data_IF_381497950116
#
_entry.id   IF_381497950116
#
_cell.length_a   1.000
_cell.length_b   1.000
_cell.length_c   1.000
_cell.angle_alpha   90.00
_cell.angle_beta   90.00
_cell.angle_gamma   90.00
#
_symmetry.space_group_name_H-M   'P 1'
#
loop_
_entity.id
_entity.type
_entity.pdbx_description
1 polymer ?
#
# COMPACT_ATOMS: atom_id res chain seq x y z
N UNK A 1 39.98 -8.74 -30.27
CA UNK A 1 39.83 -7.28 -30.41
C UNK A 1 40.97 -6.72 -29.45
N UNK A 2 41.69 -5.99 -30.53
CA UNK A 2 42.80 -4.71 -30.32
C UNK A 2 42.76 -3.63 -28.79
N UNK A 3 43.35 -3.72 -28.32
CA UNK A 3 43.05 -2.55 -27.39
C UNK A 3 42.50 -1.23 -28.32
N UNK A 4 42.66 -1.25 -29.54
CA UNK A 4 42.85 0.26 -30.18
C UNK A 4 40.77 0.15 -30.45
N UNK A 5 40.32 -1.22 -30.84
CA UNK A 5 39.16 -1.90 -31.26
C UNK A 5 37.96 -1.61 -30.28
N UNK A 6 38.81 -1.44 -28.46
CA UNK A 6 38.08 -1.68 -27.47
C UNK A 6 38.39 -0.16 -27.09
N UNK A 7 38.50 0.76 -27.51
CA UNK A 7 38.92 2.17 -27.33
C UNK A 7 37.68 2.91 -28.25
N UNK A 8 37.91 2.11 -29.16
CA UNK A 8 37.20 2.96 -29.90
C UNK A 8 35.17 2.36 -29.66
N UNK A 9 35.28 1.38 -29.40
CA UNK A 9 33.93 1.12 -28.67
C UNK A 9 33.47 1.86 -27.77
N UNK A 10 34.61 1.76 -26.85
CA UNK A 10 33.88 2.68 -25.43
C UNK A 10 33.72 3.98 -25.96
N UNK A 11 34.73 4.92 -26.16
CA UNK A 11 33.98 6.18 -27.05
C UNK A 11 32.75 6.37 -28.05
N UNK A 12 32.46 5.02 -28.69
CA UNK A 12 31.66 5.27 -29.36
C UNK A 12 30.03 5.22 -28.65
N UNK A 13 30.39 4.09 -27.37
CA UNK A 13 29.04 4.31 -26.09
C UNK A 13 28.69 5.22 -25.70
N UNK A 14 30.21 5.75 -25.31
CA UNK A 14 30.17 7.56 -24.52
C UNK A 14 29.17 8.43 -25.18
N UNK A 15 29.37 8.82 -26.80
CA UNK A 15 28.93 9.63 -27.68
C UNK A 15 27.65 9.54 -27.70
N UNK A 16 26.92 7.74 -27.49
CA UNK A 16 25.32 7.83 -27.44
C UNK A 16 24.99 7.82 -26.08
N UNK A 17 25.29 8.15 -25.54
CA UNK A 17 25.10 8.08 -23.98
C UNK A 17 24.75 9.69 -23.55
N UNK A 18 25.69 10.49 -24.31
CA UNK A 18 25.68 11.95 -24.38
C UNK A 18 25.06 12.31 -25.24
N UNK A 19 24.02 11.88 -26.45
CA UNK A 19 22.92 12.17 -27.35
C UNK A 19 21.86 11.83 -26.74
N UNK A 20 21.73 10.59 -26.10
CA UNK A 20 20.38 10.64 -25.21
C UNK A 20 20.03 11.41 -24.24
N UNK A 21 21.23 11.89 -23.46
CA UNK A 21 21.14 12.98 -22.26
C UNK A 21 20.78 14.12 -23.10
N UNK A 22 21.14 14.87 -23.93
CA UNK A 22 20.65 16.08 -24.50
C UNK A 22 19.28 15.82 -25.18
N UNK A 23 18.80 14.57 -24.96
CA UNK A 23 16.97 15.20 -25.26
C UNK A 23 16.78 15.35 -26.91
N UNK A 24 17.54 15.15 -27.94
CA UNK A 24 17.36 14.97 -28.95
C UNK A 24 16.82 14.56 -29.85
N UNK A 25 16.80 12.97 -29.14
CA UNK A 25 16.28 11.56 -29.73
C UNK A 25 14.75 11.64 -29.75
N UNK A 26 14.07 11.93 -30.57
CA UNK A 26 12.23 11.43 -30.95
C UNK A 26 11.92 9.71 -30.66
N UNK A 27 13.11 8.67 -29.69
CA UNK A 27 13.17 7.91 -29.80
C UNK A 27 12.00 7.14 -28.93
N UNK A 28 11.59 6.71 -29.75
CA UNK A 28 10.22 6.04 -28.84
C UNK A 28 10.91 4.78 -28.36
N UNK A 29 10.89 5.09 -26.42
CA UNK A 29 11.71 4.57 -25.09
C UNK A 29 10.50 2.97 -25.42
N UNK A 30 9.58 2.53 -25.84
CA UNK A 30 8.53 1.52 -26.47
C UNK A 30 9.27 0.84 -27.17
N UNK A 31 9.86 1.42 -28.51
CA UNK A 31 10.32 0.43 -29.41
C UNK A 31 11.98 -0.18 -29.54
N UNK A 32 12.79 1.09 -28.56
CA UNK A 32 14.26 0.68 -27.49
C UNK A 32 13.77 -0.45 -27.07
N UNK A 33 12.93 -0.58 -25.96
CA UNK A 33 12.54 -1.59 -25.45
C UNK A 33 12.38 -3.13 -26.21
N UNK A 34 11.43 -2.60 -26.93
CA UNK A 34 11.53 -3.56 -27.51
C UNK A 34 12.55 -4.27 -28.32
N UNK A 35 13.45 -3.61 -28.49
CA UNK A 35 14.19 -4.17 -29.27
C UNK A 35 15.07 -4.82 -28.54
N UNK A 36 15.62 -4.11 -27.37
CA UNK A 36 16.38 -5.01 -26.61
C UNK A 36 15.64 -6.14 -25.70
N UNK A 37 14.84 -6.70 -25.70
CA UNK A 37 13.81 -7.62 -25.59
C UNK A 37 13.99 -8.43 -26.53
N UNK A 38 13.85 -8.56 -27.95
CA UNK A 38 14.21 -9.09 -29.14
C UNK A 38 15.48 -9.59 -28.99
N UNK A 39 16.77 -9.13 -28.66
CA UNK A 39 17.41 -9.27 -28.78
C UNK A 39 18.22 -10.41 -27.17
N UNK A 40 17.34 -10.02 -26.06
CA UNK A 40 17.46 -10.89 -24.74
C UNK A 40 16.85 -12.10 -25.54
N UNK A 41 15.92 -12.29 -26.07
CA UNK A 41 14.84 -13.14 -26.26
C UNK A 41 15.93 -14.22 -27.07
N UNK A 42 16.63 -13.53 -28.08
CA UNK A 42 17.41 -14.23 -29.06
C UNK A 42 18.93 -15.45 -28.03
N UNK A 43 19.19 -14.37 -27.50
CA UNK A 43 20.09 -15.22 -26.37
C UNK A 43 20.11 -16.27 -25.67
N UNK A 44 18.62 -15.53 -24.98
CA UNK A 44 18.17 -16.96 -24.07
C UNK A 44 17.05 -17.97 -24.74
N UNK A 45 16.99 -17.89 -25.69
CA UNK A 45 15.95 -18.74 -26.86
C UNK A 45 17.31 -19.99 -26.96
N UNK A 46 18.65 -19.19 -26.97
CA UNK A 46 19.99 -20.00 -27.38
C UNK A 46 20.74 -21.32 -26.55
N UNK A 47 20.40 -20.76 -25.30
CA UNK A 47 21.03 -21.08 -24.11
C UNK A 47 19.55 -22.39 -23.73
N UNK A 48 18.32 -22.41 -24.03
CA UNK A 48 17.52 -23.07 -23.54
C UNK A 48 17.32 -23.78 -24.59
N UNK A 49 17.23 -23.53 -26.13
CA UNK A 49 17.36 -24.44 -27.22
C UNK A 49 18.44 -25.63 -26.67
N UNK A 50 19.91 -25.02 -26.71
CA UNK A 50 21.20 -25.89 -26.47
C UNK A 50 20.95 -26.76 -25.35
N UNK A 51 19.86 -26.70 -24.40
CA UNK A 51 19.91 -27.48 -23.53
C UNK A 51 19.03 -28.46 -23.67
N UNK A 52 18.30 -28.43 -24.85
CA UNK A 52 16.79 -29.54 -25.13
C UNK A 52 17.57 -30.15 -26.38
N UNK A 53 18.21 -29.86 -27.13
CA UNK A 53 19.05 -30.38 -28.35
C UNK A 53 19.30 -32.03 -28.33
N UNK A 54 18.69 -32.93 -27.24
CA UNK A 54 19.28 -34.33 -27.21
C UNK A 54 17.86 -34.74 -27.89
N UNK A 55 16.96 -34.50 -28.26
CA UNK A 55 15.53 -35.02 -28.20
C UNK A 55 15.12 -35.03 -29.93
N UNK A 56 15.10 -35.87 -30.81
CA UNK A 56 14.74 -36.09 -32.11
C UNK A 56 13.74 -34.66 -32.69
N UNK A 57 14.08 -34.20 -33.68
CA UNK A 57 13.16 -32.76 -34.81
C UNK A 57 13.19 -33.82 -35.90
N UNK A 58 11.79 -33.58 -35.92
CA UNK A 58 10.94 -33.15 -36.97
C UNK A 58 9.37 -33.27 -36.97
N UNK A 59 8.21 -32.67 -36.55
CA UNK A 59 7.16 -33.06 -36.03
C UNK A 59 6.57 -31.50 -35.59
N UNK A 60 6.98 -30.35 -35.37
CA UNK A 60 6.19 -29.61 -34.40
C UNK A 60 6.35 -28.01 -34.81
N UNK A 61 5.86 -27.60 -35.68
CA UNK A 61 6.10 -26.75 -36.20
C UNK A 61 4.83 -25.15 -36.35
N UNK A 62 3.38 -26.12 -36.17
CA UNK A 62 2.96 -25.63 -35.63
C UNK A 62 1.71 -24.87 -34.60
N UNK A 63 1.83 -26.01 -33.23
CA UNK A 63 1.44 -25.42 -32.17
C UNK A 63 2.44 -24.49 -30.85
N UNK A 64 3.35 -24.51 -31.59
CA UNK A 64 4.32 -23.51 -30.84
C UNK A 64 4.46 -22.35 -30.99
N UNK A 65 3.54 -21.52 -32.08
CA UNK A 65 3.39 -20.55 -31.77
C UNK A 65 2.69 -19.35 -30.75
N UNK A 66 0.89 -19.80 -30.74
CA UNK A 66 0.23 -19.86 -29.79
C UNK A 66 0.69 -20.37 -27.83
N UNK A 67 1.15 -21.45 -28.48
CA UNK A 67 1.96 -21.49 -26.70
C UNK A 67 3.34 -20.73 -26.67
N UNK A 68 3.86 -20.25 -27.57
CA UNK A 68 4.67 -19.47 -27.39
C UNK A 68 4.62 -17.98 -26.58
N UNK A 69 3.43 -17.00 -27.63
CA UNK A 69 2.86 -16.13 -26.77
C UNK A 69 2.21 -15.90 -25.83
N UNK A 70 1.48 -17.50 -25.31
CA UNK A 70 0.78 -17.41 -24.10
C UNK A 70 1.93 -17.24 -23.18
N UNK A 71 3.06 -18.31 -23.04
CA UNK A 71 3.86 -18.47 -22.47
C UNK A 71 4.66 -17.48 -21.76
N UNK A 72 4.64 -16.16 -22.71
CA UNK A 72 5.22 -14.84 -22.69
C UNK A 72 4.87 -14.04 -22.06
N UNK A 73 3.26 -13.73 -22.47
CA UNK A 73 2.31 -13.05 -21.68
C UNK A 73 2.41 -13.34 -20.10
N UNK A 74 2.20 -14.78 -19.90
CA UNK A 74 2.36 -15.27 -18.41
C UNK A 74 3.73 -14.90 -17.59
N UNK A 75 5.02 -14.74 -18.24
CA UNK A 75 6.21 -14.38 -17.89
C UNK A 75 6.29 -12.86 -17.67
N UNK A 76 5.80 -11.87 -18.61
CA UNK A 76 5.48 -10.72 -18.50
C UNK A 76 4.42 -10.07 -17.52
N UNK A 77 3.79 -10.50 -17.14
CA UNK A 77 2.60 -10.51 -16.08
C UNK A 77 2.89 -10.73 -14.54
N UNK A 78 4.35 -12.29 -14.46
CA UNK A 78 4.70 -12.25 -13.15
C UNK A 78 6.11 -11.68 -13.15
N UNK A 79 6.76 -10.86 -14.01
CA UNK A 79 7.68 -9.90 -14.24
C UNK A 79 7.03 -8.87 -13.80
N UNK A 80 5.76 -8.36 -13.76
CA UNK A 80 5.02 -6.79 -13.46
C UNK A 80 4.73 -7.25 -12.22
N UNK A 81 4.01 -8.09 -11.71
CA UNK A 81 4.28 -8.46 -10.58
C UNK A 81 4.94 -8.79 -9.53
N UNK A 82 5.90 -9.07 -10.07
CA UNK A 82 7.35 -9.13 -9.70
C UNK A 82 7.98 -7.56 -8.81
N UNK A 83 7.60 -6.73 -10.11
CA UNK A 83 8.35 -5.32 -9.93
C UNK A 83 7.18 -4.45 -8.95
N UNK A 84 5.82 -5.01 -8.95
CA UNK A 84 5.02 -4.54 -8.13
C UNK A 84 5.26 -4.35 -6.54
N UNK A 85 5.86 -5.89 -6.80
CA UNK A 85 6.05 -6.20 -4.98
C UNK A 85 7.42 -5.42 -4.41
N UNK A 86 8.37 -4.95 -5.81
CA UNK A 86 9.56 -4.65 -5.38
C UNK A 86 9.73 -2.92 -5.10
N UNK A 87 8.44 -2.29 -5.88
CA UNK A 87 8.06 -0.44 -5.16
C UNK A 87 8.01 -1.06 -3.58
N UNK A 88 7.92 -2.07 -2.69
CA UNK A 88 8.00 -1.97 -1.01
C UNK A 88 9.50 -1.77 -0.87
N UNK A 89 10.29 -1.95 -1.49
CA UNK A 89 11.56 -1.18 -0.87
C UNK A 89 12.55 -2.64 -0.80
N UNK A 90 11.91 -3.61 -0.19
CA UNK A 90 12.26 -4.71 0.58
C UNK A 90 12.11 -6.12 -0.36
N UNK A 91 12.45 -7.01 -0.69
CA UNK A 91 12.07 -8.14 -1.48
C UNK A 91 13.06 -9.17 -1.15
N UNK A 92 12.36 -10.09 -1.31
CA UNK A 92 13.01 -11.67 -0.91
C UNK A 92 13.33 -12.28 -2.38
N UNK A 93 14.24 -13.18 -2.62
CA UNK A 93 14.45 -13.79 -3.70
C UNK A 93 14.92 -15.31 -3.35
N UNK A 94 14.63 -15.93 -4.45
CA UNK A 94 15.68 -17.17 -4.30
C UNK A 94 16.43 -17.28 -4.65
N UNK A 95 17.92 -17.36 -4.32
CA UNK A 95 19.73 -17.68 -4.93
C UNK A 95 19.07 -19.06 -5.29
N UNK A 96 19.38 -19.75 -6.86
CA UNK A 96 19.43 -20.79 -7.31
C UNK A 96 20.24 -21.38 -6.66
N UNK A 97 19.83 -22.71 -5.79
CA UNK A 97 20.55 -24.18 -4.94
C UNK A 97 21.82 -24.59 -6.02
N UNK A 98 22.92 -23.62 -5.40
CA UNK A 98 24.00 -24.81 -5.85
C UNK A 98 23.97 -26.44 -4.83
N UNK A 99 24.46 -27.58 -5.77
CA UNK A 99 24.48 -28.61 -4.91
C UNK A 99 25.19 -28.07 -3.49
N UNK A 100 25.96 -27.16 -3.07
CA UNK A 100 26.42 -26.30 -1.61
C UNK A 100 25.60 -26.24 -0.77
N UNK A 101 24.34 -25.84 -0.82
CA UNK A 101 23.54 -25.23 -0.17
C UNK A 101 22.09 -24.57 -0.86
N UNK A 102 21.33 -24.29 0.44
CA UNK A 102 20.43 -23.24 0.18
C UNK A 102 20.00 -21.93 0.07
N UNK A 103 20.56 -21.18 -0.32
CA UNK A 103 20.64 -19.51 -0.24
C UNK A 103 19.10 -18.54 -0.80
N UNK A 104 19.30 -17.77 -0.08
CA UNK A 104 18.05 -16.65 0.54
C UNK A 104 18.39 -15.77 0.09
N UNK A 105 18.27 -14.66 -1.18
CA UNK A 105 18.80 -13.35 -1.77
C UNK A 105 17.57 -11.90 -0.91
N UNK A 106 18.09 -11.51 0.08
CA UNK A 106 17.52 -9.54 0.29
C UNK A 106 17.94 -8.89 -0.48
N UNK A 107 16.83 -8.41 -1.40
CA UNK A 107 16.58 -7.00 -2.03
C UNK A 107 16.60 -5.72 -1.54
N UNK A 108 17.42 -4.45 -1.15
CA UNK A 108 17.05 -3.43 -0.77
C UNK A 108 17.03 -2.68 -1.97
N UNK A 109 15.56 -1.67 -1.99
CA UNK A 109 15.83 -1.01 -3.37
C UNK A 109 15.25 0.51 -2.69
N UNK A 110 15.91 1.29 -2.83
CA UNK A 110 15.60 2.63 -2.23
C UNK A 110 15.17 3.69 -3.62
N UNK A 111 14.21 4.12 -3.46
CA UNK A 111 13.23 5.27 -4.63
C UNK A 111 14.09 6.44 -4.45
N UNK A 112 14.64 7.59 -5.19
CA UNK A 112 15.19 8.50 -5.29
C UNK A 112 14.37 9.40 -5.50
N UNK A 113 14.15 10.67 -4.47
CA UNK A 113 12.63 11.40 -4.95
C UNK A 113 13.22 12.52 -5.52
N UNK A 114 14.72 13.03 -5.95
CA UNK A 114 14.84 13.67 -6.70
C UNK A 114 14.77 13.91 -8.27
N UNK A 115 15.86 12.50 -8.58
CA UNK A 115 15.84 11.75 -9.56
C UNK A 115 14.55 11.29 -10.47
N UNK A 116 13.21 10.47 -9.63
CA UNK A 116 12.65 10.14 -10.12
C UNK A 116 12.95 8.56 -10.39
N UNK A 117 13.93 7.67 -9.83
CA UNK A 117 14.70 6.74 -9.97
C UNK A 117 14.56 6.00 -8.75
N UNK A 118 15.01 4.63 -9.16
CA UNK A 118 15.39 3.31 -8.07
C UNK A 118 16.86 3.67 -8.18
N UNK A 119 17.46 3.99 -7.01
CA UNK A 119 19.39 3.67 -6.61
C UNK A 119 18.89 2.15 -7.27
N UNK A 120 20.55 2.08 -7.41
CA UNK A 120 20.95 1.12 -7.22
C UNK A 120 20.92 -0.15 -6.30
N UNK A 121 20.59 -1.63 -6.30
CA UNK A 121 20.13 -2.27 -4.90
C UNK A 121 20.96 -2.84 -4.16
N UNK A 122 21.04 -2.60 -2.88
CA UNK A 122 21.63 -3.27 -2.42
C UNK A 122 21.02 -4.80 -1.96
N UNK A 123 22.01 -5.90 -1.76
CA UNK A 123 21.57 -7.05 -1.61
C UNK A 123 22.37 -7.83 -0.27
N UNK A 124 21.81 -8.75 0.40
CA UNK A 124 22.47 -9.40 1.63
C UNK A 124 22.01 -10.97 0.93
N UNK A 125 23.06 -12.12 0.83
CA UNK A 125 22.70 -13.26 0.64
C UNK A 125 22.86 -14.35 1.89
N UNK A 126 22.12 -14.67 2.65
CA UNK A 126 21.87 -15.86 3.42
C UNK A 126 22.31 -16.65 3.05
N UNK A 127 22.93 -17.29 3.73
CA UNK A 127 23.11 -19.20 3.50
C UNK A 127 22.53 -20.35 4.67
N UNK A 128 22.03 -20.95 4.07
CA UNK A 128 21.40 -21.96 5.69
C UNK A 128 22.73 -22.89 5.99
N UNK A 129 23.11 -22.75 6.69
CA UNK A 129 24.18 -23.58 7.31
C UNK A 129 23.56 -24.66 8.81
N UNK A 130 24.35 -26.22 7.98
CA UNK A 130 23.96 -27.15 8.83
C UNK A 130 24.53 -27.12 10.13
N UNK A 131 24.07 -27.44 10.99
CA UNK A 131 24.78 -27.35 12.49
C UNK A 131 24.61 -28.69 12.83
N UNK A 132 26.45 -29.70 12.59
CA UNK A 132 26.64 -30.56 12.77
C UNK A 132 26.46 -30.99 14.44
N UNK A 133 24.99 -31.52 14.65
CA UNK A 133 25.17 -31.59 16.33
C UNK A 133 26.13 -33.11 16.64
N UNK A 134 26.82 -32.95 17.42
CA UNK A 134 27.72 -33.45 18.39
C UNK A 134 27.10 -35.06 19.17
N UNK A 135 25.84 -35.11 19.03
CA UNK A 135 24.94 -36.14 19.49
C UNK A 135 24.13 -37.07 18.69
N UNK A 136 23.71 -38.47 18.98
CA UNK A 136 23.23 -39.23 18.56
C UNK A 136 21.73 -39.29 17.84
N UNK A 137 21.40 -37.94 17.78
CA UNK A 137 20.17 -37.27 17.79
C UNK A 137 19.86 -37.01 16.11
N UNK A 138 18.64 -37.95 15.37
CA UNK A 138 19.04 -37.37 13.97
C UNK A 138 18.39 -36.17 13.53
N UNK A 139 18.30 -35.15 14.58
CA UNK A 139 17.65 -33.86 14.02
C UNK A 139 18.67 -32.85 13.63
N UNK A 140 18.25 -32.73 12.10
CA UNK A 140 18.60 -31.73 11.43
C UNK A 140 18.26 -30.25 12.00
N UNK A 141 19.56 -29.89 12.83
CA UNK A 141 19.75 -28.72 13.31
C UNK A 141 20.16 -27.53 11.90
N UNK A 142 19.54 -26.41 11.59
CA UNK A 142 20.51 -25.63 10.72
C UNK A 142 20.04 -23.75 11.17
N UNK A 143 20.61 -23.13 10.95
CA UNK A 143 20.56 -21.85 11.12
C UNK A 143 20.94 -20.49 9.63
N UNK A 144 20.25 -19.29 9.39
CA UNK A 144 20.74 -18.79 8.22
C UNK A 144 22.35 -17.89 9.30
N UNK A 145 22.91 -17.68 7.85
CA UNK A 145 23.97 -16.94 7.62
C UNK A 145 24.25 -16.21 6.67
N UNK A 146 25.35 -14.69 7.30
CA UNK A 146 25.08 -13.89 6.36
C UNK A 146 26.28 -14.47 5.52
N UNK A 147 25.92 -14.98 3.69
CA UNK A 147 27.10 -15.01 2.75
C UNK A 147 27.74 -14.17 2.06
N UNK A 148 27.16 -13.26 1.98
CA UNK A 148 27.57 -11.63 0.96
C UNK A 148 26.41 -10.70 1.41
N UNK A 149 27.43 -9.62 1.52
CA UNK A 149 25.93 -8.69 1.50
C UNK A 149 26.80 -7.19 0.61
N UNK A 150 26.09 -6.62 -0.05
CA UNK A 150 26.19 -5.17 -0.77
C UNK A 150 26.33 -3.80 0.03
N UNK A 151 25.96 -3.83 1.35
CA UNK A 151 25.53 -2.76 1.91
C UNK A 151 26.77 -1.82 2.13
N UNK A 152 26.90 -0.74 2.23
CA UNK A 152 27.69 0.26 2.68
C UNK A 152 28.28 -0.26 4.35
N UNK A 153 29.63 0.03 4.21
CA UNK A 153 30.74 -0.74 5.54
C UNK A 153 29.80 0.64 6.91
N UNK A 154 29.27 1.38 6.58
CA UNK A 154 28.64 2.21 7.67
C UNK A 154 27.52 1.17 8.53
N UNK A 155 26.84 -0.14 8.02
CA UNK A 155 26.05 -0.46 8.81
C UNK A 155 27.00 -1.94 9.34
N UNK A 156 26.79 -1.88 10.27
CA UNK A 156 27.48 -3.54 10.94
C UNK A 156 26.06 -4.22 10.95
N UNK A 157 26.49 -4.99 9.55
CA UNK A 157 25.35 -6.61 9.32
C UNK A 157 25.82 -7.24 10.36
N UNK A 158 26.93 -8.02 11.06
CA UNK A 158 27.88 -9.06 11.86
C UNK A 158 26.65 -8.56 13.10
N UNK A 159 26.54 -7.02 13.87
CA UNK A 159 25.48 -6.92 14.94
C UNK A 159 24.15 -7.82 14.83
N UNK A 160 23.86 -7.04 13.05
CA UNK A 160 22.63 -7.86 13.02
C UNK A 160 22.42 -9.05 12.76
N UNK A 161 23.39 -9.79 12.28
CA UNK A 161 23.28 -11.15 12.02
C UNK A 161 23.17 -12.18 13.34
N UNK A 162 23.77 -11.34 14.80
CA UNK A 162 24.24 -12.58 15.90
C UNK A 162 22.79 -11.87 16.74
N UNK A 163 22.22 -10.30 16.80
CA UNK A 163 20.72 -10.39 17.49
C UNK A 163 19.76 -11.29 16.42
N UNK A 164 19.43 -11.39 15.24
CA UNK A 164 18.21 -11.60 15.01
C UNK A 164 18.53 -13.16 13.67
N UNK A 165 19.66 -13.74 13.77
CA UNK A 165 19.77 -15.02 12.87
C UNK A 165 20.49 -15.34 13.81
N UNK A 166 20.08 -15.97 15.14
CA UNK A 166 21.09 -16.72 15.88
C UNK A 166 20.26 -18.15 16.25
N UNK A 167 18.79 -17.56 15.93
CA UNK A 167 18.04 -19.19 16.43
C UNK A 167 18.51 -20.00 15.41
N UNK A 168 18.01 -20.90 16.54
CA UNK A 168 18.41 -22.56 15.87
C UNK A 168 17.17 -23.17 15.19
N UNK A 169 17.23 -23.89 14.04
CA UNK A 169 15.89 -23.98 13.88
C UNK A 169 15.61 -26.12 13.75
N UNK A 170 14.74 -26.15 14.16
CA UNK A 170 14.60 -27.65 13.81
C UNK A 170 13.71 -28.35 13.03
N UNK A 171 14.34 -29.16 12.25
CA UNK A 171 13.62 -29.65 10.76
C UNK A 171 11.94 -30.40 11.14
N UNK A 172 11.44 -30.36 12.09
CA UNK A 172 10.38 -30.96 12.85
C UNK A 172 9.32 -29.77 12.68
N UNK A 173 8.94 -28.74 13.18
CA UNK A 173 7.96 -27.95 13.72
C UNK A 173 7.38 -27.08 12.50
N UNK A 174 7.76 -26.44 11.52
CA UNK A 174 7.65 -25.44 11.00
C UNK A 174 7.76 -25.78 9.21
N UNK A 175 6.19 -26.36 8.43
CA UNK A 175 5.35 -26.05 7.52
C UNK A 175 5.44 -24.32 7.52
N UNK A 176 6.06 -23.59 7.66
CA UNK A 176 6.56 -21.85 7.45
C UNK A 176 7.27 -21.89 6.65
N UNK A 177 7.32 -21.51 5.16
CA UNK A 177 8.36 -21.29 4.25
C UNK A 177 9.57 -20.49 4.92
N UNK A 178 9.80 -19.52 5.96
CA UNK A 178 11.08 -19.47 6.65
C UNK A 178 10.81 -19.48 7.89
N UNK A 179 10.86 -20.84 8.81
CA UNK A 179 10.80 -20.50 10.61
C UNK A 179 11.36 -19.14 11.12
N UNK A 180 10.92 -18.61 12.05
CA UNK A 180 11.72 -17.44 12.54
C UNK A 180 12.26 -16.29 11.96
N UNK A 181 12.13 -16.30 10.83
CA UNK A 181 12.89 -14.72 9.84
C UNK A 181 12.31 -13.88 10.56
N UNK A 182 11.88 -13.10 11.61
CA UNK A 182 11.15 -11.78 12.10
C UNK A 182 11.41 -10.84 11.19
N UNK A 183 11.33 -10.72 9.85
CA UNK A 183 11.75 -10.04 9.07
C UNK A 183 11.89 -8.37 9.60
N UNK A 184 10.72 -8.23 10.07
CA UNK A 184 10.04 -6.77 10.43
C UNK A 184 11.22 -6.46 11.79
N UNK A 185 11.77 -7.63 12.60
CA UNK A 185 12.57 -7.21 13.75
C UNK A 185 13.87 -7.19 13.09
N UNK A 186 14.31 -8.18 11.93
CA UNK A 186 15.56 -7.63 11.27
C UNK A 186 15.58 -6.87 10.29
N UNK A 187 14.82 -6.09 9.80
CA UNK A 187 14.68 -4.73 8.79
C UNK A 187 14.32 -3.28 9.48
N UNK A 188 13.71 -3.35 10.78
CA UNK A 188 13.43 -1.97 11.58
C UNK A 188 14.87 -1.40 11.82
N UNK A 189 16.18 -2.29 12.15
CA UNK A 189 16.71 -1.17 12.57
C UNK A 189 17.45 -0.27 11.00
N UNK A 190 16.69 -0.92 9.92
CA UNK A 190 17.73 0.16 8.82
C UNK A 190 16.03 1.11 8.53
N UNK A 191 16.42 2.10 8.70
CA UNK A 191 15.41 3.26 8.89
C UNK A 191 15.02 3.91 7.28
N UNK A 192 13.72 2.77 7.40
CA UNK A 192 12.87 3.14 5.67
C UNK A 192 13.10 5.01 5.69
N UNK A 193 13.73 5.63 4.52
CA UNK A 193 13.55 7.06 4.88
C UNK A 193 11.99 7.07 4.90
N UNK A 194 11.36 8.21 5.62
CA UNK A 194 10.04 7.91 6.10
C UNK A 194 8.88 8.33 5.09
N UNK A 195 8.89 7.48 4.45
CA UNK A 195 7.53 7.82 2.77
C UNK A 195 6.84 8.19 3.53
N UNK A 196 6.04 9.35 3.12
CA UNK A 196 4.66 9.80 2.90
C UNK A 196 3.72 8.96 3.38
N UNK A 197 3.46 7.88 2.69
CA UNK A 197 2.39 6.60 2.72
C UNK A 197 3.00 5.49 3.71
N UNK A 198 4.63 5.53 4.32
CA UNK A 198 4.54 4.33 4.63
C UNK A 198 3.41 4.26 6.56
N UNK A 199 3.83 3.06 6.92
CA UNK A 199 3.07 3.22 8.33
C UNK A 199 2.87 3.79 9.78
N UNK A 200 3.87 5.06 9.49
CA UNK A 200 4.33 5.62 10.47
C UNK A 200 4.76 7.33 9.73
N UNK A 201 4.07 7.14 8.59
CA UNK A 201 4.19 8.40 7.63
C UNK A 201 3.17 9.64 8.03
N UNK A 202 3.65 10.77 7.67
CA UNK A 202 2.22 11.99 8.24
C UNK A 202 1.03 11.77 7.83
N UNK A 203 0.63 11.05 6.58
CA UNK A 203 -0.26 11.01 5.73
C UNK A 203 -1.34 9.27 6.85
N UNK A 204 -0.82 8.21 7.35
CA UNK A 204 -1.55 7.58 7.49
C UNK A 204 -1.88 8.34 9.57
N UNK A 205 -0.32 8.82 9.79
CA UNK A 205 -0.22 8.99 11.56
C UNK A 205 -1.57 10.26 11.60
N UNK A 206 -1.52 11.52 10.79
CA UNK A 206 -2.66 12.23 11.05
C UNK A 206 -3.92 12.03 10.36
N UNK A 207 -3.74 11.57 9.32
CA UNK A 207 -5.51 11.03 8.34
C UNK A 207 -6.05 9.86 8.94
N UNK A 208 -5.25 8.59 9.33
CA UNK A 208 -6.18 7.95 9.50
C UNK A 208 -5.88 7.79 11.22
N UNK A 209 -4.69 7.84 12.17
CA UNK A 209 -4.98 7.52 13.51
C UNK A 209 -5.42 8.56 14.02
N UNK A 210 -5.77 10.14 13.37
CA UNK A 210 -6.68 11.32 14.13
C UNK A 210 -7.75 11.67 13.07
N UNK A 211 -8.40 10.33 12.11
CA UNK A 211 -9.40 10.55 11.26
C UNK A 211 -10.34 11.54 12.15
N UNK A 212 -11.25 11.02 12.96
CA UNK A 212 -12.25 11.61 14.29
C UNK A 212 -11.95 12.80 14.45
N UNK A 213 -10.66 13.62 14.97
CA UNK A 213 -10.43 14.84 15.22
C UNK A 213 -10.05 16.27 13.96
N UNK A 214 -9.89 15.27 12.81
CA UNK A 214 -9.57 15.59 11.65
C UNK A 214 -11.09 15.76 10.92
N UNK A 215 -11.50 14.88 11.01
CA UNK A 215 -13.25 15.34 10.39
C UNK A 215 -13.89 16.19 11.20
N UNK A 216 -13.66 16.38 12.65
CA UNK A 216 -14.45 17.07 13.58
C UNK A 216 -14.06 18.70 12.85
N UNK A 217 -13.22 19.08 12.88
CA UNK A 217 -12.41 20.05 12.37
C UNK A 217 -12.75 20.38 10.97
N UNK A 218 -12.75 19.65 10.32
CA UNK A 218 -13.29 19.71 8.65
C UNK A 218 -14.67 20.23 8.77
N UNK A 219 -16.10 19.75 9.41
CA UNK A 219 -17.13 19.84 9.91
C UNK A 219 -17.29 21.10 10.95
N UNK A 220 -16.91 21.50 11.75
CA UNK A 220 -17.10 22.61 12.62
C UNK A 220 -16.77 24.00 11.73
N UNK A 221 -15.48 23.88 10.40
CA UNK A 221 -15.25 24.83 10.10
C UNK A 221 -15.96 25.19 8.92
N UNK A 222 -16.65 23.86 8.37
CA UNK A 222 -17.70 23.98 7.44
C UNK A 222 -19.60 24.61 8.24
N UNK A 223 -19.67 24.46 8.96
CA UNK A 223 -20.44 24.66 9.76
C UNK A 223 -20.50 26.15 10.01
N UNK A 224 -19.04 26.81 10.81
CA UNK A 224 -19.36 27.90 11.12
C UNK A 224 -19.23 28.89 9.76
N UNK A 225 -18.80 28.14 8.55
CA UNK A 225 -18.72 29.26 7.61
C UNK A 225 -20.07 29.24 7.48
N UNK A 226 -21.47 28.40 6.76
CA UNK A 226 -23.14 27.84 6.94
C UNK A 226 -23.30 29.17 8.12
N UNK A 227 -23.07 29.13 9.15
CA UNK A 227 -23.44 30.48 10.42
C UNK A 227 -22.89 31.42 9.60
N UNK A 228 -21.61 32.05 9.65
CA UNK A 228 -21.58 32.89 9.31
C UNK A 228 -21.69 33.87 8.11
N UNK A 229 -22.42 33.14 6.80
CA UNK A 229 -22.83 34.16 5.69
C UNK A 229 -24.63 33.83 6.15
N UNK A 230 -25.33 32.57 7.16
CA UNK A 230 -26.60 32.84 6.69
C UNK A 230 -27.42 34.31 7.81
N UNK A 231 -26.38 34.91 8.54
CA UNK A 231 -26.57 36.04 9.04
C UNK A 231 -26.48 37.27 8.26
N UNK A 232 -26.31 37.07 7.21
CA UNK A 232 -26.23 38.42 6.25
C UNK A 232 -27.46 37.76 4.92
N UNK A 233 -28.15 36.75 5.09
CA UNK A 233 -29.37 36.23 4.08
C UNK A 233 -30.79 37.44 5.02
N UNK A 234 -30.55 38.38 4.12
CA UNK A 234 -31.90 39.55 4.29
C UNK A 234 -32.55 39.12 3.38
N UNK A 235 -33.80 38.62 2.92
CA UNK A 235 -34.07 38.35 1.55
C UNK A 235 -34.46 39.80 1.22
N UNK A 236 -34.20 40.23 -0.19
CA UNK A 236 -34.05 41.86 -0.46
C UNK A 236 -35.59 41.63 -1.07
N UNK A 237 -36.55 40.75 -1.34
CA UNK A 237 -38.14 39.89 -1.50
C UNK A 237 -38.81 39.33 -0.18
N UNK A 238 -40.13 39.84 0.29
CA UNK A 238 -40.61 39.02 1.10
C UNK A 238 -41.38 37.84 0.28
N UNK A 239 -40.63 36.95 -0.42
CA UNK A 239 -41.03 35.71 -0.94
C UNK A 239 -42.11 34.98 0.35
N UNK A 240 -43.47 34.80 -0.05
CA UNK A 240 -44.02 34.62 0.87
C UNK A 240 -44.73 33.25 1.43
N UNK A 241 -43.95 32.46 1.30
CA UNK A 241 -43.58 30.97 1.93
C UNK A 241 -42.43 30.69 2.15
N UNK A 242 -41.53 31.56 2.41
CA UNK A 242 -39.81 31.06 3.26
C UNK A 242 -40.30 30.85 4.52
N UNK A 243 -39.87 29.48 5.25
CA UNK A 243 -39.96 29.03 6.58
C UNK A 243 -38.40 29.41 6.93
N UNK A 244 -38.71 30.27 7.75
CA UNK A 244 -37.48 31.16 8.36
C UNK A 244 -36.66 30.09 9.08
N UNK A 245 -36.38 29.31 8.59
CA UNK A 245 -35.22 28.14 9.05
C UNK A 245 -34.41 29.21 10.75
N UNK A 246 -34.89 29.09 12.00
CA UNK A 246 -34.17 29.84 12.95
C UNK A 246 -32.64 29.00 13.23
N UNK A 247 -32.08 30.22 13.38
CA UNK A 247 -30.37 29.67 13.96
C UNK A 247 -30.27 28.23 14.41
N UNK A 248 -30.97 28.18 15.75
CA UNK A 248 -30.58 26.98 16.06
C UNK A 248 -31.60 26.00 15.13
N UNK A 249 -32.43 25.72 14.56
CA UNK A 249 -32.70 24.38 13.55
C UNK A 249 -31.55 24.32 13.03
N UNK A 250 -30.61 25.01 12.43
CA UNK A 250 -29.35 24.96 11.53
C UNK A 250 -28.59 24.58 12.23
N UNK A 251 -28.20 24.66 13.43
CA UNK A 251 -27.31 24.07 14.43
C UNK A 251 -27.56 22.42 15.04
N UNK A 252 -29.15 22.51 15.33
CA UNK A 252 -29.43 21.00 15.92
C UNK A 252 -29.60 19.90 14.70
N UNK A 253 -29.89 20.57 13.81
CA UNK A 253 -29.36 19.93 11.56
C UNK A 253 -28.10 19.32 12.15
N UNK A 254 -27.42 19.88 11.99
CA UNK A 254 -26.47 19.95 11.56
C UNK A 254 -25.48 18.90 12.87
N UNK A 255 -25.67 18.97 14.34
CA UNK A 255 -25.59 18.24 15.70
C UNK A 255 -26.24 17.07 15.13
N UNK A 256 -27.13 17.04 14.71
CA UNK A 256 -27.94 15.64 14.86
C UNK A 256 -27.20 14.80 13.99
N UNK A 257 -26.86 15.34 12.57
CA UNK A 257 -26.24 14.43 11.35
C UNK A 257 -24.82 14.42 12.35
N UNK A 258 -23.46 14.85 12.49
CA UNK A 258 -22.67 14.84 13.47
C UNK A 258 -22.56 13.16 14.34
N UNK A 259 -23.83 13.86 15.09
CA UNK A 259 -23.84 12.73 16.32
C UNK A 259 -24.21 11.03 15.30
N UNK A 260 -25.06 11.10 14.14
CA UNK A 260 -25.55 10.10 13.51
C UNK A 260 -24.24 9.13 12.98
N UNK A 261 -23.64 9.63 12.20
CA UNK A 261 -22.29 9.38 11.41
C UNK A 261 -21.16 9.29 12.95
N UNK A 262 -21.29 9.90 13.81
CA UNK A 262 -20.38 9.24 14.71
C UNK A 262 -20.71 8.02 15.71
N UNK A 263 -21.64 7.96 16.00
CA UNK A 263 -22.78 6.83 16.42
C UNK A 263 -22.53 5.97 15.97
N UNK A 264 -23.43 5.80 14.57
CA UNK A 264 -23.00 4.49 13.68
C UNK A 264 -21.73 3.85 13.52
N UNK A 265 -20.43 4.84 13.29
CA UNK A 265 -18.72 4.23 13.19
C UNK A 265 -18.79 3.77 14.81
N UNK A 266 -19.08 4.70 15.69
CA UNK A 266 -18.92 4.22 17.14
C UNK A 266 -19.47 2.33 17.61
N UNK A 267 -20.08 2.07 16.98
CA UNK A 267 -20.76 1.06 16.96
C UNK A 267 -20.33 -0.11 16.53
N UNK A 268 -19.88 -0.05 15.12
CA UNK A 268 -19.49 -0.52 13.88
C UNK A 268 -18.03 -1.42 14.42
N UNK A 269 -17.46 0.08 14.86
CA UNK A 269 -15.66 -0.26 14.67
C UNK A 269 -15.40 0.24 16.66
N UNK A 270 -15.90 0.75 17.11
CA UNK A 270 -15.26 0.85 18.83
C UNK A 270 -16.44 -0.33 19.70
N UNK A 271 -17.20 -0.54 19.50
CA UNK A 271 -18.24 0.15 20.60
C UNK A 271 -18.04 -0.69 22.27
N UNK A 272 -18.98 0.57 22.96
CA UNK A 272 -17.76 0.65 24.72
C UNK A 272 -18.66 -0.46 25.51
N UNK A 273 -19.44 -1.22 24.93
CA UNK A 273 -20.31 -2.46 25.61
C UNK A 273 -19.88 -4.08 25.19
N UNK A 274 -19.11 -3.95 25.08
CA UNK A 274 -18.15 -5.71 24.77
C UNK A 274 -17.36 -5.60 23.08
N UNK A 275 -17.32 -6.33 22.44
CA UNK A 275 -16.64 -6.34 21.01
C UNK A 275 -17.68 -5.79 20.62
N UNK A 276 -16.78 -4.79 19.32
CA UNK A 276 -17.52 -3.60 17.81
C UNK A 276 -18.46 -5.21 16.95
N UNK A 277 -19.31 -4.18 16.56
CA UNK A 277 -19.71 -5.40 15.55
C UNK A 277 -18.87 -5.94 14.62
N UNK A 278 -18.23 -5.12 14.40
CA UNK A 278 -17.12 -5.61 12.79
C UNK A 278 -16.54 -6.88 13.84
N UNK A 279 -15.68 -7.02 15.09
CA UNK A 279 -15.48 -7.80 15.92
C UNK A 279 -16.36 -9.04 15.95
N UNK A 280 -17.42 -9.14 16.20
CA UNK A 280 -18.66 -10.13 16.18
C UNK A 280 -19.03 -10.60 15.11
N UNK A 281 -19.02 -10.10 14.14
CA UNK A 281 -18.91 -10.39 12.44
C UNK A 281 -17.75 -11.17 12.47
N UNK A 282 -16.76 -11.30 12.68
CA UNK A 282 -15.33 -11.57 12.49
C UNK A 282 -15.57 -12.90 13.07
N UNK A 283 -15.80 -12.69 14.14
CA UNK A 283 -15.87 -14.40 15.27
C UNK A 283 -16.96 -15.05 14.48
N UNK A 284 -18.50 -14.71 13.84
CA UNK A 284 -19.54 -15.73 13.52
C UNK A 284 -18.59 -16.15 12.29
N UNK A 285 -17.62 -15.57 11.40
CA UNK A 285 -17.58 -16.03 10.08
C UNK A 285 -16.41 -16.61 10.51
N UNK A 286 -15.66 -17.34 11.44
CA UNK A 286 -15.11 -18.52 11.58
C UNK A 286 -13.78 -17.93 12.56
N UNK A 287 -13.58 -16.46 12.52
CA UNK A 287 -12.32 -15.94 13.56
C UNK A 287 -12.11 -15.88 14.41
N UNK A 288 -10.64 -17.12 14.81
CA UNK A 288 -10.37 -17.21 15.95
C UNK A 288 -9.02 -16.32 16.28
N UNK A 289 -8.68 -16.49 17.66
CA UNK A 289 -7.18 -15.96 18.32
C UNK A 289 -6.40 -17.48 18.24
N UNK A 290 -5.03 -17.19 17.49
CA UNK A 290 -4.53 -18.23 17.96
C UNK A 290 -3.43 -18.65 19.23
N UNK A 291 -3.77 -17.63 20.02
CA UNK A 291 -3.38 -17.99 21.57
C UNK A 291 -4.47 -18.29 22.20
N UNK A 292 -5.63 -18.07 22.16
CA UNK A 292 -6.54 -17.74 23.30
C UNK A 292 -7.98 -17.67 22.32
N UNK A 293 -9.00 -18.90 22.76
CA UNK A 293 -10.01 -19.49 21.92
C UNK A 293 -11.20 -17.78 21.84
N UNK A 294 -11.11 -17.18 23.14
CA UNK A 294 -12.33 -16.20 23.10
C UNK A 294 -11.52 -15.19 23.31
N UNK A 295 -10.71 -14.71 22.91
CA UNK A 295 -10.09 -13.39 22.60
C UNK A 295 -10.17 -12.56 21.46
N UNK A 296 -10.86 -11.13 21.62
CA UNK A 296 -11.37 -10.53 20.68
C UNK A 296 -9.87 -9.95 19.66
N UNK A 297 -10.41 -9.77 18.45
CA UNK A 297 -9.23 -9.13 17.31
C UNK A 297 -8.02 -8.21 18.21
N UNK A 298 -8.42 -7.35 18.60
CA UNK A 298 -7.78 -5.88 19.38
C UNK A 298 -6.73 -6.65 20.50
N UNK A 299 -7.57 -7.77 20.89
CA UNK A 299 -7.06 -7.91 22.52
C UNK A 299 -5.93 -9.36 22.00
N UNK A 300 -6.33 -10.28 20.98
CA UNK A 300 -5.33 -11.16 20.59
C UNK A 300 -4.35 -10.57 20.12
N UNK A 301 -4.51 -9.57 19.71
CA UNK A 301 -3.03 -8.44 18.49
C UNK A 301 -2.36 -8.49 19.81
N UNK A 302 -2.92 -7.46 20.98
CA UNK A 302 -2.39 -6.90 22.32
C UNK A 302 -1.14 -7.80 22.69
N UNK A 303 -2.09 -9.02 22.84
CA UNK A 303 -0.79 -10.44 23.52
C UNK A 303 -0.22 -11.08 22.63
N UNK A 304 0.48 -10.50 21.62
CA UNK A 304 0.93 -10.96 20.46
C UNK A 304 0.47 -12.02 19.47
N UNK A 305 -0.91 -12.39 19.66
CA UNK A 305 -1.48 -13.55 19.04
C UNK A 305 -2.01 -12.78 17.56
N UNK A 306 -2.04 -13.97 16.42
CA UNK A 306 -2.42 -13.85 15.12
C UNK A 306 -4.24 -14.65 15.57
N UNK A 307 -4.67 -13.20 15.02
CA UNK A 307 -6.30 -13.45 14.75
C UNK A 307 -6.31 -14.17 13.31
N UNK A 308 -6.57 -15.36 13.02
CA UNK A 308 -7.07 -16.16 11.96
C UNK A 308 -8.36 -16.77 11.48
N UNK A 309 -8.72 -17.14 10.32
CA UNK A 309 -9.59 -17.91 10.03
C UNK A 309 -11.00 -16.84 9.94
N UNK A 310 -11.08 -15.89 9.33
CA UNK A 310 -12.43 -14.69 9.93
C UNK A 310 -12.25 -13.41 8.55
N UNK A 311 -13.71 -13.40 8.59
CA UNK A 311 -14.05 -12.04 7.66
C UNK A 311 -13.86 -10.35 8.05
N UNK A 312 -12.84 -10.49 7.83
CA UNK A 312 -11.98 -9.04 8.66
C UNK A 312 -12.69 -7.40 8.11
N UNK A 313 -13.76 -7.21 8.33
CA UNK A 313 -14.29 -5.52 7.83
C UNK A 313 -13.41 -4.50 8.02
N UNK A 314 -13.25 -3.63 6.81
CA UNK A 314 -12.11 -2.41 6.61
C UNK A 314 -12.55 -1.90 7.61
N UNK A 315 -12.12 -1.54 8.54
CA UNK A 315 -12.96 0.04 9.78
C UNK A 315 -12.49 1.06 8.87
N UNK A 316 -10.41 0.75 8.46
CA UNK A 316 -10.11 2.25 7.62
C UNK A 316 -10.68 2.43 5.93
N UNK A 317 -11.49 1.50 5.69
CA UNK A 317 -12.39 1.93 4.33
C UNK A 317 -13.81 2.29 4.90
N UNK A 318 -14.35 1.68 5.86
CA UNK A 318 -15.65 2.57 6.55
C UNK A 318 -15.73 3.76 7.06
N UNK A 319 -14.93 4.22 7.44
CA UNK A 319 -14.07 5.57 8.21
C UNK A 319 -14.19 6.63 6.98
N UNK A 320 -12.80 6.10 6.37
CA UNK A 320 -12.14 7.22 5.14
C UNK A 320 -13.33 7.71 3.82
N UNK A 321 -14.30 6.35 3.46
CA UNK A 321 -15.36 6.77 2.86
C UNK A 321 -16.83 7.39 3.50
N UNK A 322 -16.82 6.68 4.98
CA UNK A 322 -17.88 7.91 5.20
C UNK A 322 -17.47 9.21 5.75
N UNK A 323 -16.41 9.90 6.26
CA UNK A 323 -15.97 10.85 6.01
C UNK A 323 -15.77 11.30 4.81
N UNK A 324 -15.17 10.71 3.85
CA UNK A 324 -14.85 11.17 2.68
C UNK A 324 -16.14 12.02 1.82
N UNK A 325 -17.27 10.85 1.93
CA UNK A 325 -18.11 11.22 1.55
C UNK A 325 -19.49 12.59 2.02
N UNK A 326 -19.31 12.23 3.49
CA UNK A 326 -20.07 13.29 4.08
C UNK A 326 -19.39 14.69 3.92
N UNK A 327 -18.11 14.53 4.03
CA UNK A 327 -17.31 16.48 3.84
C UNK A 327 -17.90 16.37 2.40
N UNK A 328 -17.58 15.65 1.20
CA UNK A 328 -18.18 16.04 0.11
C UNK A 328 -19.54 16.58 -0.21
N UNK A 329 -20.43 16.04 0.64
CA UNK A 329 -21.83 16.61 0.71
C UNK A 329 -22.16 18.21 1.09
N UNK A 330 -21.39 18.27 2.20
CA UNK A 330 -21.49 19.16 3.14
C UNK A 330 -20.93 20.33 1.94
N UNK A 331 -19.37 20.26 1.45
CA UNK A 331 -19.16 20.76 0.96
C UNK A 331 -20.04 21.34 -0.65
N UNK A 332 -20.71 20.17 -1.23
CA UNK A 332 -21.44 20.53 -2.29
C UNK A 332 -22.78 21.97 -1.68
N UNK A 333 -23.23 21.21 -0.84
CA UNK A 333 -24.48 21.89 -0.26
C UNK A 333 -23.86 23.58 0.48
N UNK A 334 -22.62 23.88 0.86
CA UNK A 334 -21.83 24.97 0.80
C UNK A 334 -21.65 25.66 -0.33
N UNK A 335 -21.50 25.22 -1.62
CA UNK A 335 -21.32 25.57 -2.83
C UNK A 335 -22.23 26.05 -3.74
N UNK A 336 -23.35 25.01 -3.75
CA UNK A 336 -24.64 25.29 -3.66
C UNK A 336 -25.78 26.66 -3.31
N UNK A 337 -25.06 26.81 -2.03
CA UNK A 337 -25.88 27.95 -1.28
C UNK A 337 -24.86 29.50 -1.36
N UNK A 338 -23.53 29.28 -1.46
CA UNK A 338 -23.17 30.26 -2.02
C UNK A 338 -23.24 31.10 -3.42
N UNK A 339 -23.51 29.95 -4.26
CA UNK A 339 -23.91 30.35 -6.04
C UNK A 339 -25.46 31.07 -5.77
N UNK A 340 -25.83 30.88 -4.87
CA UNK A 340 -27.34 31.57 -4.28
C UNK A 340 -27.25 32.89 -3.99
N UNK A 341 -25.91 32.93 -3.34
CA UNK A 341 -26.05 34.22 -2.37
C UNK A 341 -25.16 35.43 -3.45
N UNK A 342 -24.92 36.79 -3.40
CA UNK A 342 -24.54 37.96 -3.39
C UNK A 342 -23.28 38.36 -2.39
N UNK A 343 -22.24 36.80 -2.43
CA UNK A 343 -21.25 37.09 -1.31
C UNK A 343 -20.38 38.44 -1.48
N UNK A 344 -19.54 39.26 -0.47
CA UNK A 344 -18.76 40.09 -0.29
C UNK A 344 -17.17 39.32 -1.24
N UNK A 345 -16.86 40.60 -1.24
CA UNK A 345 -15.35 40.22 -1.32
C UNK A 345 -14.72 39.12 -0.28
N UNK A 346 -14.83 39.64 0.86
CA UNK A 346 -14.10 38.87 1.88
C UNK A 346 -15.04 37.65 2.06
N UNK A 347 -15.97 37.31 1.98
CA UNK A 347 -16.74 36.05 1.92
C UNK A 347 -16.11 34.83 0.83
N UNK A 348 -15.94 35.69 -0.39
CA UNK A 348 -15.25 34.90 -1.71
C UNK A 348 -14.05 34.04 -1.66
N UNK A 349 -13.29 35.06 -0.73
CA UNK A 349 -11.80 34.29 -0.11
C UNK A 349 -11.93 33.09 0.34
N UNK A 350 -12.67 33.81 1.97
CA UNK A 350 -13.02 32.68 3.06
C UNK A 350 -13.62 31.06 2.25
N UNK A 351 -14.83 31.92 1.26
CA UNK A 351 -15.45 30.32 0.46
C UNK A 351 -14.05 29.51 -0.02
N UNK A 352 -13.14 30.37 -0.75
CA UNK A 352 -12.13 29.74 -1.83
C UNK A 352 -11.53 28.71 -0.85
N UNK A 353 -10.83 29.39 0.55
CA UNK A 353 -10.05 28.83 1.51
C UNK A 353 -11.08 27.76 2.23
N UNK A 354 -11.92 27.98 2.18
CA UNK A 354 -12.36 26.60 3.02
C UNK A 354 -12.79 25.27 2.26
N UNK A 355 -12.75 25.71 0.64
CA UNK A 355 -13.23 24.65 -0.70
C UNK A 355 -11.85 23.87 -0.81
N UNK A 356 -10.63 24.86 -0.80
CA UNK A 356 -9.41 23.92 -0.74
C UNK A 356 -8.99 23.27 -0.18
N UNK A 357 -9.38 23.96 1.42
CA UNK A 357 -9.24 22.85 2.17
C UNK A 357 -9.75 21.51 2.58
N UNK A 358 -10.67 22.04 2.32
CA UNK A 358 -11.87 20.40 2.51
C UNK A 358 -11.30 19.19 1.11
N UNK A 359 -11.14 20.18 -0.19
CA UNK A 359 -10.73 19.06 -1.12
C UNK A 359 -9.49 18.31 -0.54
N UNK A 360 -8.92 19.17 -0.17
CA UNK A 360 -7.14 18.51 0.17
C UNK A 360 -7.62 17.75 1.22
N UNK A 361 -8.52 17.86 2.31
CA UNK A 361 -8.60 16.54 3.09
C UNK A 361 -9.65 15.52 2.64
N UNK A 362 -10.26 15.95 1.90
CA UNK A 362 -10.92 14.91 1.12
C UNK A 362 -9.87 13.88 -0.57
N UNK A 363 -9.30 14.37 -0.69
CA UNK A 363 -8.27 13.86 -1.86
C UNK A 363 -7.02 12.48 -0.99
N UNK A 364 -6.69 13.28 0.35
CA UNK A 364 -6.20 12.85 1.25
C UNK A 364 -7.06 11.40 1.95
N UNK A 365 -8.08 11.39 2.08
CA UNK A 365 -8.81 10.12 2.04
C UNK A 365 -9.48 9.38 1.28
N UNK A 366 -9.54 9.96 0.26
CA UNK A 366 -9.58 8.81 -1.29
C UNK A 366 -8.22 8.38 -1.86
N UNK A 367 -7.03 9.19 -1.10
CA UNK A 367 -5.75 8.46 -1.36
C UNK A 367 -5.38 7.25 -0.71
N UNK A 368 -6.01 7.69 0.94
CA UNK A 368 -5.56 6.32 1.79
C UNK A 368 -6.69 5.27 1.52
N UNK A 369 -7.88 5.65 1.32
CA UNK A 369 -8.75 4.51 0.36
C UNK A 369 -8.30 3.86 -0.47
N UNK A 370 -7.67 4.32 -1.44
CA UNK A 370 -6.70 3.53 -2.74
C UNK A 370 -5.93 2.63 -2.43
N UNK A 371 -5.04 3.50 -1.16
CA UNK A 371 -4.19 2.29 -0.65
C UNK A 371 -4.67 1.41 -0.02
N UNK A 372 -5.55 1.60 1.13
CA UNK A 372 -6.33 0.32 1.83
C UNK A 372 -6.76 -0.69 1.13
N UNK A 373 -7.43 -0.36 -0.47
CA UNK A 373 -8.09 -1.18 -1.53
C UNK A 373 -7.15 -2.07 -1.83
N UNK A 374 -5.39 -1.23 -2.00
CA UNK A 374 -4.56 -2.28 -3.04
C UNK A 374 -4.09 -3.12 -2.29
N UNK A 375 -3.68 -2.80 -0.74
CA UNK A 375 -2.54 -3.68 0.13
C UNK A 375 -3.33 -4.52 0.85
N UNK A 376 -4.37 -3.96 1.54
CA UNK A 376 -4.73 -4.81 2.89
C UNK A 376 -5.95 -5.25 2.91
N UNK A 377 -6.82 -5.23 1.89
CA UNK A 377 -8.05 -6.10 2.22
C UNK A 377 -8.50 -6.69 0.92
N UNK A 378 -9.20 -7.62 0.98
CA UNK A 378 -10.33 -8.48 -0.04
C UNK A 378 -10.92 -7.52 -0.70
N UNK A 379 -11.62 -7.69 -1.85
CA UNK A 379 -12.27 -7.15 -2.72
C UNK A 379 -13.54 -7.21 -2.16
N UNK A 380 -14.34 -7.95 -1.44
CA UNK A 380 -15.31 -8.46 -0.38
C UNK A 380 -15.55 -7.71 0.85
N UNK A 381 -14.16 -7.41 1.77
CA UNK A 381 -14.04 -7.00 2.50
C UNK A 381 -14.03 -5.08 2.42
N UNK A 382 -13.69 -5.12 0.98
CA UNK A 382 -13.67 -3.39 0.64
C UNK A 382 -15.10 -3.24 0.71
N UNK A 383 -15.75 -4.24 -0.45
CA UNK A 383 -17.13 -3.94 -0.35
C UNK A 383 -18.19 -3.67 0.69
N UNK A 384 -18.08 -4.24 1.83
CA UNK A 384 -18.74 -4.39 2.88
C UNK A 384 -18.29 -3.02 3.79
N UNK A 385 -17.45 -2.62 3.78
CA UNK A 385 -16.86 -1.32 4.53
C UNK A 385 -17.20 -0.29 3.88
N UNK A 386 -17.36 0.00 2.46
CA UNK A 386 -17.96 1.19 1.49
C UNK A 386 -19.58 0.72 1.11
N UNK A 387 -20.42 -0.32 1.27
CA UNK A 387 -21.56 -0.46 1.64
C UNK A 387 -22.20 0.47 3.00
N UNK A 388 -21.88 -0.23 3.63
CA UNK A 388 -22.29 0.32 5.45
C UNK A 388 -21.60 1.64 5.40
N UNK A 389 -20.69 2.15 4.83
CA UNK A 389 -20.52 3.82 4.71
C UNK A 389 -21.34 4.44 4.28
N UNK A 390 -21.75 4.42 2.61
CA UNK A 390 -22.77 4.82 1.69
C UNK A 390 -24.19 4.93 2.61
N UNK A 391 -24.67 3.75 2.85
CA UNK A 391 -25.69 4.10 3.71
C UNK A 391 -25.65 4.41 4.39
N UNK A 392 -24.18 4.84 5.79
CA UNK A 392 -24.79 5.85 6.57
C UNK A 392 -25.20 7.28 6.44
N UNK A 393 -24.14 7.48 5.43
CA UNK A 393 -24.26 8.85 4.36
C UNK A 393 -25.75 9.08 3.74
N UNK A 394 -26.29 8.41 3.36
CA UNK A 394 -27.42 7.46 2.48
C UNK A 394 -28.83 7.97 3.75
N UNK A 395 -28.50 7.94 4.71
CA UNK A 395 -29.75 8.28 5.95
C UNK A 395 -29.12 9.34 6.58
N UNK A 396 -28.23 9.98 6.37
CA UNK A 396 -27.97 11.44 7.04
C UNK A 396 -28.28 12.22 6.19
N UNK A 397 -28.10 12.19 5.24
CA UNK A 397 -28.45 13.61 3.80
C UNK A 397 -29.90 13.27 3.16
N UNK A 398 -30.18 11.79 3.09
CA UNK A 398 -31.27 12.10 1.92
C UNK A 398 -32.94 11.58 2.89
N UNK A 399 -32.40 11.00 4.32
CA UNK A 399 -33.83 11.07 5.00
C UNK A 399 -33.89 11.90 6.03
N UNK A 400 -33.27 12.51 6.03
CA UNK A 400 -33.19 13.94 6.92
C UNK A 400 -32.98 15.40 6.84
#
# INVERSE_FOLDING_TARGET
MSEEELRAEIQQLEDEIEMLERGESDVDIVALVREQFENVEDDLLVDIINADTNTESNTITNTNAQDRETFTENIINRVLEENVHRFNGITLFPVSADSRGSYLGIRFDTFNTESKRFNKPHYIILNRRELTGKGNTSEEIWKWSVFQNTLPPSINIGKYEQEYLFEEHNSWSDNTVIPGLNMDTFISPIPPKTSIVSSHGILNTVFAGSSFEVFLILYLTITLFKIAIWRKFTPVLPTTIQVRSSKRNVIIKETIKLFIIYASLIVLIVWAFGPSLFDRVNRWTGGYCNVAHEIYYRSCVAHGGLYVNGFKSSGHSLIATTFGTAASYELLGMNDYCKNVNLTNNHKYLHKFVNVFVSFVYIAWVTLFLITCLFYHTFLERLVGTSLAIFIVYVVYYKM
#
